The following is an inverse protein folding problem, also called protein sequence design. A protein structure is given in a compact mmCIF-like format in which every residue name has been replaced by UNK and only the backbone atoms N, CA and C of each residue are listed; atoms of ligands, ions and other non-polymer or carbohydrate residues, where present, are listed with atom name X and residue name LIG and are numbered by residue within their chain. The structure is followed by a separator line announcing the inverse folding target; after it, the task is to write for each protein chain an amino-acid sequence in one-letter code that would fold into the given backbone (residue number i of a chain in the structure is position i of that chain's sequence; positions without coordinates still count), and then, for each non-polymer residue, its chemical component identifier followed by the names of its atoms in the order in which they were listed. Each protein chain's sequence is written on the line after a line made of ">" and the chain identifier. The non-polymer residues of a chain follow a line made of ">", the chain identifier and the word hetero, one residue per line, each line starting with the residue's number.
data_IF_916525186212
#
_entry.id   IF_916525186212
#
_cell.length_a   1.000
_cell.length_b   1.000
_cell.length_c   1.000
_cell.angle_alpha   90.00
_cell.angle_beta   90.00
_cell.angle_gamma   90.00
#
_symmetry.space_group_name_H-M   'P 1'
#
loop_
_entity.id
_entity.type
_entity.pdbx_description
1 polymer ?
#
# COMPACT_ATOMS: atom_id res chain seq x y z
N UNK A 1 3.95 3.24 -29.79
CA UNK A 1 5.25 2.98 -29.38
C UNK A 1 4.67 3.10 -27.88
N UNK A 2 3.23 3.35 -27.48
CA UNK A 2 2.78 2.91 -26.23
C UNK A 2 1.45 2.05 -26.17
N UNK A 3 1.55 1.43 -26.85
CA UNK A 3 0.70 0.08 -26.84
C UNK A 3 1.63 -1.62 -26.92
N UNK A 4 2.94 -1.56 -26.94
CA UNK A 4 3.09 -2.79 -26.73
C UNK A 4 2.41 -3.71 -25.46
N UNK A 5 1.94 -4.68 -25.63
CA UNK A 5 1.48 -5.57 -24.62
C UNK A 5 2.69 -6.06 -23.75
N UNK A 6 3.68 -6.18 -24.32
CA UNK A 6 5.17 -6.50 -23.87
C UNK A 6 5.59 -5.51 -22.12
N UNK A 7 5.20 -4.05 -22.96
CA UNK A 7 5.48 -3.36 -21.89
C UNK A 7 5.04 -3.47 -20.27
N UNK A 8 3.34 -3.86 -20.69
CA UNK A 8 2.49 -3.82 -19.51
C UNK A 8 2.68 -4.91 -18.70
N UNK A 9 3.15 -6.09 -19.45
CA UNK A 9 3.84 -7.43 -19.09
C UNK A 9 4.92 -7.79 -17.88
N UNK A 10 5.90 -6.56 -18.67
CA UNK A 10 7.26 -6.73 -17.43
C UNK A 10 6.97 -5.68 -16.41
N UNK A 11 5.77 -4.40 -16.77
CA UNK A 11 5.53 -3.25 -15.06
C UNK A 11 4.62 -4.37 -14.55
N UNK A 12 4.31 -5.35 -14.95
CA UNK A 12 2.99 -6.16 -14.21
C UNK A 12 3.83 -7.32 -13.00
N UNK A 13 4.46 -8.23 -13.52
CA UNK A 13 5.58 -8.98 -13.38
C UNK A 13 6.85 -8.00 -11.94
N UNK A 14 7.17 -6.55 -12.55
CA UNK A 14 7.70 -6.30 -11.63
C UNK A 14 7.45 -5.56 -10.21
N UNK A 15 5.99 -4.70 -10.75
CA UNK A 15 5.68 -4.21 -9.53
C UNK A 15 3.79 -4.70 -9.08
N UNK A 16 3.68 -5.52 -10.02
CA UNK A 16 2.41 -5.89 -9.52
C UNK A 16 2.58 -6.45 -8.01
N UNK A 17 2.84 -7.66 -7.44
CA UNK A 17 2.68 -7.87 -6.02
C UNK A 17 3.14 -7.04 -4.93
N UNK A 18 4.07 -6.15 -5.10
CA UNK A 18 4.42 -5.22 -4.62
C UNK A 18 3.44 -3.84 -4.12
N UNK A 19 2.74 -3.78 -5.13
CA UNK A 19 1.96 -2.79 -5.58
C UNK A 19 0.19 -3.49 -4.27
N UNK A 20 0.18 -4.55 -4.91
CA UNK A 20 -1.13 -5.54 -4.31
C UNK A 20 -1.16 -5.62 -2.76
N UNK A 21 0.55 -5.47 -2.35
CA UNK A 21 1.02 -5.66 -0.92
C UNK A 21 0.53 -4.31 -0.52
N UNK A 22 0.86 -3.34 -0.98
CA UNK A 22 0.83 -2.00 -0.52
C UNK A 22 -0.48 -1.64 0.20
N UNK A 23 -1.46 -2.11 -1.11
CA UNK A 23 -3.05 -1.34 -1.30
C UNK A 23 -3.46 -2.23 -0.12
N UNK A 24 -3.47 -3.64 -0.13
CA UNK A 24 -4.03 -3.99 1.16
C UNK A 24 -3.61 -3.84 2.44
N UNK A 25 -2.23 -3.15 2.68
CA UNK A 25 -1.79 -2.86 4.18
C UNK A 25 -2.17 -1.35 4.53
N UNK A 26 -2.69 -0.73 3.22
CA UNK A 26 -3.63 0.66 3.14
C UNK A 26 -4.83 0.52 3.73
N UNK A 27 -5.69 -0.43 3.11
CA UNK A 27 -6.69 -0.40 3.08
C UNK A 27 -7.02 -1.72 3.96
N UNK A 28 -6.88 -2.99 4.16
CA UNK A 28 -7.16 -4.08 5.03
C UNK A 28 -8.01 -5.36 4.19
N UNK A 29 -8.16 -4.04 2.68
CA UNK A 29 -9.03 -5.34 1.58
C UNK A 29 -8.38 -5.90 0.99
N UNK A 30 -8.25 -7.02 0.53
CA UNK A 30 -7.86 -7.61 -0.19
C UNK A 30 -8.34 -8.01 -2.17
N UNK A 31 -9.59 -7.74 -1.65
CA UNK A 31 -10.60 -8.03 -2.87
C UNK A 31 -9.70 -6.62 -3.67
N UNK A 32 -10.79 -5.36 -3.24
CA UNK A 32 -10.53 -4.16 -3.56
C UNK A 32 -9.10 -3.80 -4.04
N UNK A 33 -8.06 -4.21 -3.38
CA UNK A 33 -6.32 -4.52 -4.19
C UNK A 33 -6.36 -4.80 -4.54
N UNK A 34 -7.01 -6.13 -5.59
CA UNK A 34 -6.56 -6.45 -6.94
C UNK A 34 -7.29 -5.50 -7.98
N UNK A 35 -8.79 -4.58 -7.52
CA UNK A 35 -9.11 -3.80 -8.44
C UNK A 35 -8.29 -2.91 -8.48
N UNK A 36 -7.69 -2.44 -7.33
CA UNK A 36 -6.58 -0.72 -6.89
C UNK A 36 -5.52 -1.50 -8.22
N UNK A 37 -4.52 -2.38 -8.11
CA UNK A 37 -3.50 -2.74 -8.70
C UNK A 37 -3.86 -2.70 -10.62
N UNK A 38 -4.96 -3.16 -10.72
CA UNK A 38 -5.61 -3.47 -12.30
C UNK A 38 -5.59 -2.61 -12.69
N UNK A 39 -6.83 -1.09 -12.21
CA UNK A 39 -6.54 0.23 -12.70
C UNK A 39 -5.46 1.35 -12.61
N UNK A 40 -4.48 0.80 -12.01
CA UNK A 40 -3.26 1.40 -11.51
C UNK A 40 -2.63 1.24 -13.14
N UNK A 41 -2.44 -0.22 -13.58
CA UNK A 41 -1.63 -0.79 -14.23
C UNK A 41 -2.12 -0.33 -15.58
N UNK A 42 -3.84 -0.50 -16.00
CA UNK A 42 -4.45 0.23 -16.82
C UNK A 42 -4.18 1.78 -17.30
N UNK A 43 -4.09 2.42 -16.53
CA UNK A 43 -3.39 3.73 -16.01
C UNK A 43 -2.22 4.08 -16.63
N UNK A 44 -1.11 3.39 -15.85
CA UNK A 44 0.03 3.06 -16.85
C UNK A 44 0.26 3.00 -17.93
N UNK A 45 -0.33 1.70 -18.81
CA UNK A 45 -0.74 1.45 -19.98
C UNK A 45 -0.99 2.73 -20.59
N UNK A 46 -2.04 3.52 -20.28
CA UNK A 46 -2.73 4.91 -21.10
C UNK A 46 -1.82 5.87 -21.09
N UNK A 47 -0.91 5.98 -20.12
CA UNK A 47 0.13 6.78 -20.27
C UNK A 47 1.61 6.78 -20.72
N UNK A 48 1.56 5.65 -21.01
CA UNK A 48 2.71 5.01 -21.41
C UNK A 48 4.20 4.96 -20.33
N UNK A 49 3.46 4.78 -19.19
CA UNK A 49 4.69 4.45 -18.18
C UNK A 49 5.40 3.12 -18.66
N UNK A 50 6.48 3.05 -18.99
CA UNK A 50 7.76 2.19 -18.30
C UNK A 50 8.53 2.02 -17.53
N UNK A 51 9.27 0.29 -17.29
CA UNK A 51 9.98 0.27 -16.51
C UNK A 51 11.62 1.59 -16.58
N UNK A 52 12.02 1.43 -17.84
CA UNK A 52 13.11 2.58 -18.56
C UNK A 52 12.93 3.34 -18.33
N UNK A 53 11.42 4.31 -17.17
CA UNK A 53 11.17 5.39 -16.79
C UNK A 53 11.95 6.69 -15.59
N UNK A 54 12.97 5.95 -16.06
CA UNK A 54 14.31 6.52 -15.15
C UNK A 54 14.71 8.76 -15.45
N UNK A 55 14.32 8.19 -16.67
CA UNK A 55 14.59 9.92 -17.38
C UNK A 55 13.52 10.91 -16.56
N UNK A 56 12.42 10.34 -16.11
CA UNK A 56 10.99 11.13 -15.78
C UNK A 56 11.75 11.34 -14.37
N UNK A 57 10.81 12.83 -13.80
CA UNK A 57 11.05 13.32 -12.47
C UNK A 57 10.68 12.11 -11.31
N UNK A 58 9.90 10.96 -11.55
CA UNK A 58 9.76 10.25 -10.94
C UNK A 58 9.67 8.57 -11.22
N UNK A 59 10.54 8.09 -10.58
CA UNK A 59 10.32 6.30 -11.15
C UNK A 59 8.72 6.07 -11.75
N UNK A 60 8.66 5.08 -12.55
CA UNK A 60 7.51 4.21 -13.21
C UNK A 60 7.06 3.30 -11.32
N UNK A 61 8.10 3.26 -10.29
CA UNK A 61 7.24 2.45 -8.86
C UNK A 61 6.79 3.76 -7.97
N UNK A 62 7.56 5.11 -7.96
CA UNK A 62 6.86 6.15 -7.61
C UNK A 62 5.58 6.49 -7.93
N UNK A 63 5.55 6.73 -9.33
CA UNK A 63 4.12 6.85 -9.94
C UNK A 63 2.99 5.78 -9.67
N UNK A 64 3.24 4.61 -9.73
CA UNK A 64 2.27 3.68 -9.34
C UNK A 64 1.92 3.53 -7.98
N UNK A 65 2.59 3.77 -6.98
CA UNK A 65 2.32 3.97 -5.80
C UNK A 65 1.61 5.28 -5.50
N UNK A 66 1.83 6.07 -6.12
CA UNK A 66 0.92 7.21 -5.92
C UNK A 66 -0.60 7.52 -6.68
N UNK A 67 -0.43 6.52 -7.81
CA UNK A 67 -1.54 6.05 -8.14
C UNK A 67 -2.57 5.13 -7.61
N UNK A 68 -2.18 4.70 -7.05
CA UNK A 68 -2.72 3.50 -5.85
C UNK A 68 -3.37 4.29 -5.04
N UNK A 69 -2.26 5.18 -4.35
CA UNK A 69 -2.99 5.52 -2.77
C UNK A 69 -4.14 6.33 -3.57
N UNK A 70 -3.81 7.39 -4.43
CA UNK A 70 -5.13 8.31 -4.93
C UNK A 70 -6.26 7.67 -5.24
N UNK A 71 -6.38 6.00 -5.82
CA UNK A 71 -7.24 5.75 -5.96
C UNK A 71 -8.06 4.81 -4.76
N UNK A 72 -7.29 4.36 -4.10
CA UNK A 72 -7.36 4.32 -2.75
C UNK A 72 -8.65 5.46 -1.46
N UNK A 73 -8.03 7.06 -1.52
CA UNK A 73 -8.80 7.74 -0.99
C UNK A 73 -9.79 8.06 -1.53
N UNK A 74 -10.20 7.78 -2.70
CA UNK A 74 -10.98 8.27 -3.35
C UNK A 74 -12.25 7.59 -3.37
N UNK A 75 -12.41 6.41 -3.29
CA UNK A 75 -12.95 4.98 -3.31
C UNK A 75 -13.28 5.41 -1.63
N UNK A 76 -12.89 5.79 -0.58
CA UNK A 76 -12.61 5.72 0.98
C UNK A 76 -13.69 7.02 1.09
N UNK A 77 -13.13 8.06 -0.08
CA UNK A 77 -14.41 9.17 0.40
C UNK A 77 -15.39 8.75 -0.48
N UNK A 78 -15.57 7.58 -1.39
CA UNK A 78 -16.86 7.80 -1.95
C UNK A 78 -17.78 7.03 -1.15
N UNK A 79 -16.84 5.49 -0.68
CA UNK A 79 -17.51 5.11 0.12
C UNK A 79 -18.39 5.49 1.10
N UNK A 80 -17.74 6.48 2.10
CA UNK A 80 -17.43 7.38 3.58
C UNK A 80 -19.42 7.96 3.05
N UNK A 81 -19.17 8.67 1.78
CA UNK A 81 -20.93 8.67 1.42
C UNK A 81 -21.83 7.83 1.11
N UNK A 82 -21.73 7.00 0.78
CA UNK A 82 -22.27 5.75 0.42
C UNK A 82 -23.09 4.71 2.01
N UNK A 83 -22.31 4.66 3.01
CA UNK A 83 -22.55 4.14 4.43
C UNK A 83 -21.97 2.64 4.14
N UNK A 84 -21.21 2.09 3.20
CA UNK A 84 -21.38 0.45 2.89
C UNK A 84 -19.90 0.23 4.13
N UNK A 85 -20.56 -0.49 4.71
CA UNK A 85 -19.53 -1.08 5.79
C UNK A 85 -18.92 -2.71 5.47
N UNK A 86 -17.34 -2.91 5.03
CA UNK A 86 -17.44 -4.30 4.89
C UNK A 86 -17.10 -4.90 5.89
N UNK A 87 -17.77 -6.61 6.16
CA UNK A 87 -17.63 -7.31 7.01
C UNK A 87 -17.04 -8.16 6.93
N UNK A 88 -15.44 -8.76 6.59
CA UNK A 88 -16.24 -10.40 6.32
C UNK A 88 -14.50 -10.74 7.56
N UNK A 89 -14.86 -12.37 8.06
CA UNK A 89 -14.06 -12.83 8.57
C UNK A 89 -13.09 -13.92 7.50
N UNK A 90 -11.81 -13.96 8.49
CA UNK A 90 -10.71 -14.69 7.63
C UNK A 90 -10.69 -16.14 7.98
N UNK A 91 -10.44 -16.82 6.53
CA UNK A 91 -10.58 -18.78 6.64
C UNK A 91 -9.77 -18.82 7.23
N UNK A 92 -9.42 -19.78 7.93
CA UNK A 92 -8.17 -20.53 8.34
C UNK A 92 -7.60 -21.51 7.70
N UNK A 93 -6.05 -21.04 7.16
CA UNK A 93 -5.61 -21.98 6.22
C UNK A 93 -4.04 -22.58 6.66
N UNK A 94 -3.66 -23.87 7.03
CA UNK A 94 -2.65 -24.24 8.07
C UNK A 94 -1.83 -24.76 6.80
N UNK A 95 -0.47 -24.75 6.91
CA UNK A 95 0.55 -25.39 5.96
C UNK A 95 1.93 -24.85 6.52
N UNK A 96 2.66 -25.67 7.56
CA UNK A 96 3.78 -25.67 8.26
C UNK A 96 4.95 -25.20 7.76
N UNK A 97 5.94 -24.48 8.20
CA UNK A 97 7.44 -23.73 7.85
C UNK A 97 7.07 -22.30 7.03
N UNK A 98 5.79 -22.13 6.39
CA UNK A 98 5.10 -20.83 5.68
C UNK A 98 4.27 -20.55 6.77
N UNK A 99 4.08 -20.96 7.83
CA UNK A 99 3.23 -20.69 8.86
C UNK A 99 3.72 -19.46 9.36
N UNK A 100 4.76 -19.28 9.73
CA UNK A 100 5.35 -18.22 10.99
C UNK A 100 5.38 -16.88 10.52
N UNK A 101 5.85 -17.10 8.89
CA UNK A 101 5.74 -15.86 7.83
C UNK A 101 4.05 -15.38 7.51
N UNK A 102 3.36 -16.29 7.20
CA UNK A 102 2.31 -15.72 6.88
C UNK A 102 1.59 -15.02 8.36
N UNK A 103 1.67 -16.02 9.64
CA UNK A 103 1.32 -15.82 10.51
C UNK A 103 1.93 -14.27 11.43
N UNK A 104 2.48 -14.10 10.97
CA UNK A 104 3.56 -12.87 11.22
C UNK A 104 3.10 -11.63 9.99
N UNK A 105 2.96 -12.40 8.81
CA UNK A 105 2.52 -11.05 8.02
C UNK A 105 1.06 -10.99 8.22
N UNK A 106 -0.05 -11.67 8.69
CA UNK A 106 -1.66 -11.62 8.94
C UNK A 106 -1.48 -10.65 10.80
N UNK A 107 -0.59 -10.74 11.82
CA UNK A 107 -0.25 -9.84 12.37
C UNK A 107 -0.44 -8.55 12.08
N UNK A 108 0.64 -8.54 11.24
CA UNK A 108 1.46 -7.24 10.69
C UNK A 108 0.24 -6.26 10.27
N UNK A 109 -0.70 -7.12 9.45
CA UNK A 109 -1.94 -6.52 8.51
C UNK A 109 -2.69 -5.88 9.93
N UNK A 110 -3.17 -6.72 10.68
CA UNK A 110 -4.13 -7.12 12.03
C UNK A 110 -3.61 -5.66 12.62
N UNK A 111 -2.75 -5.04 12.93
CA UNK A 111 -1.79 -4.59 13.75
C UNK A 111 -1.94 -3.13 12.59
N UNK A 112 -1.49 -2.91 11.67
CA UNK A 112 -2.06 -2.22 10.83
C UNK A 112 -2.63 -1.65 10.85
N UNK A 113 -4.18 -2.52 10.64
CA UNK A 113 -5.62 -2.41 10.76
C UNK A 113 -6.46 -1.46 11.73
N UNK A 114 -5.21 -1.34 13.09
CA UNK A 114 -5.55 -0.74 14.51
C UNK A 114 -5.11 1.02 14.12
N UNK A 115 -3.73 0.89 13.49
CA UNK A 115 -3.61 2.41 13.33
C UNK A 115 -4.50 3.64 12.70
N UNK A 116 -4.71 4.63 12.92
CA UNK A 116 -5.47 6.11 12.06
C UNK A 116 -5.04 5.91 11.29
N UNK A 117 -5.55 6.22 10.04
CA UNK A 117 -5.39 6.44 8.77
C UNK A 117 -3.96 7.25 8.04
N UNK A 118 -4.11 8.56 9.19
CA UNK A 118 -2.96 9.38 8.83
C UNK A 118 -1.39 8.51 9.06
N UNK A 119 -1.69 7.70 10.23
CA UNK A 119 -0.08 6.87 10.44
C UNK A 119 0.19 5.47 10.19
N UNK A 120 -0.85 4.93 9.30
CA UNK A 120 -0.94 3.61 8.58
C UNK A 120 -0.37 4.03 7.38
N UNK A 121 -0.74 5.31 7.08
CA UNK A 121 -0.40 5.94 5.32
C UNK A 121 1.06 5.85 5.23
N UNK A 122 1.28 6.60 6.17
CA UNK A 122 2.91 7.16 6.43
C UNK A 122 3.86 5.81 6.54
N UNK A 123 3.59 4.76 7.40
CA UNK A 123 4.17 3.74 7.16
C UNK A 123 4.03 2.87 6.28
N UNK A 124 2.85 2.70 5.79
CA UNK A 124 2.78 1.54 4.83
C UNK A 124 3.36 2.30 3.46
N UNK A 125 3.52 3.81 3.45
CA UNK A 125 4.25 4.33 2.65
C UNK A 125 5.77 4.32 2.71
N UNK A 126 6.08 4.47 4.05
CA UNK A 126 7.72 4.10 3.80
C UNK A 126 8.14 2.63 3.94
N UNK A 127 7.67 1.79 4.13
CA UNK A 127 7.88 0.18 4.70
C UNK A 127 7.64 -0.16 2.71
N UNK A 128 6.33 -0.39 2.72
CA UNK A 128 5.91 -1.16 1.52
C UNK A 128 6.00 -0.07 0.09
N UNK A 129 6.04 1.06 0.35
CA UNK A 129 6.37 1.98 -1.07
C UNK A 129 7.57 2.26 -1.44
N UNK A 130 8.44 2.11 -0.43
CA UNK A 130 9.88 2.65 -0.38
C UNK A 130 10.10 3.78 -0.36
N UNK A 131 9.24 4.55 -0.07
CA UNK A 131 9.04 6.31 -0.12
C UNK A 131 10.00 6.64 1.06
N UNK A 132 11.11 7.89 1.04
CA UNK A 132 11.19 8.23 1.79
C UNK A 132 10.55 9.69 2.57
N UNK A 133 10.96 9.74 3.20
CA UNK A 133 10.36 11.02 4.22
C UNK A 133 9.84 12.46 3.55
N UNK A 134 10.81 12.66 2.28
CA UNK A 134 10.41 13.93 1.41
C UNK A 134 9.70 13.41 0.30
N UNK A 135 10.01 12.29 -0.75
CA UNK A 135 8.99 12.23 -1.36
C UNK A 135 7.30 11.74 -0.70
N UNK A 136 7.25 11.13 0.67
CA UNK A 136 5.63 11.15 0.99
C UNK A 136 5.21 12.42 1.34
N UNK A 137 6.53 13.19 1.71
CA UNK A 137 6.02 14.78 2.43
C UNK A 137 5.44 15.59 0.88
N UNK A 138 5.99 15.65 -0.18
CA UNK A 138 5.74 15.58 -1.62
C UNK A 138 4.44 15.36 -2.11
N UNK A 139 4.19 13.91 -2.13
CA UNK A 139 2.71 13.32 -2.75
C UNK A 139 1.58 13.95 -1.60
N UNK A 140 1.70 14.11 -0.15
CA UNK A 140 0.83 14.61 0.53
C UNK A 140 0.59 15.96 0.68
N UNK A 141 1.49 16.83 0.01
CA UNK A 141 1.62 17.86 0.87
C UNK A 141 1.64 18.65 1.74
N UNK A 142 2.71 17.82 2.97
CA UNK A 142 2.65 17.82 3.88
C UNK A 142 4.38 18.36 4.08
N UNK A 143 4.00 19.19 5.19
CA UNK A 143 5.86 19.60 6.17
C UNK A 143 6.40 18.01 6.07
N UNK A 144 8.08 17.57 5.77
CA UNK A 144 8.78 17.09 5.85
C UNK A 144 8.81 16.52 7.53
N UNK A 145 8.99 17.72 8.13
CA UNK A 145 8.39 17.15 10.13
C UNK A 145 7.52 16.57 10.06
N UNK A 146 6.01 17.05 9.52
CA UNK A 146 4.96 16.17 9.87
C UNK A 146 4.94 14.44 9.12
N UNK A 147 5.99 14.66 8.28
CA UNK A 147 5.95 13.06 7.71
C UNK A 147 6.78 12.12 9.24
N UNK A 148 7.73 12.41 9.52
CA UNK A 148 8.69 12.26 10.42
C UNK A 148 7.98 12.00 11.61
N UNK A 149 7.00 13.05 12.03
CA UNK A 149 6.31 12.62 13.69
C UNK A 149 5.04 12.15 13.47
N UNK A 150 4.67 11.70 12.41
CA UNK A 150 3.16 10.86 12.26
C UNK A 150 4.07 9.35 11.98
N UNK A 151 5.04 9.23 11.64
CA UNK A 151 5.95 7.93 11.34
C UNK A 151 6.01 7.34 12.92
N UNK A 152 6.75 8.45 13.62
CA UNK A 152 7.50 8.45 14.38
C UNK A 152 6.30 7.28 15.71
N UNK A 153 5.11 8.15 15.87
CA UNK A 153 3.96 7.85 16.10
C UNK A 153 3.32 6.49 15.67
N UNK A 154 3.32 6.61 14.44
CA UNK A 154 2.89 5.55 13.92
C UNK A 154 3.44 4.20 14.20
N UNK A 155 4.56 4.17 14.03
CA UNK A 155 5.47 2.92 14.46
C UNK A 155 5.37 2.60 15.57
N UNK A 156 5.33 3.45 16.63
CA UNK A 156 4.87 3.62 18.41
C UNK A 156 3.41 2.49 18.07
N UNK A 157 2.93 3.24 17.73
CA UNK A 157 1.13 2.73 18.13
C UNK A 157 1.53 1.16 17.40
N UNK A 158 2.24 0.64 16.60
CA UNK A 158 2.58 -0.51 15.89
C UNK A 158 2.91 -1.38 16.60
N UNK A 159 4.46 -0.82 17.35
CA UNK A 159 4.75 -1.93 18.13
C UNK A 159 3.64 -1.78 19.83
N UNK A 160 2.71 -1.42 19.90
CA UNK A 160 2.14 -1.75 21.13
C UNK A 160 0.99 -2.60 20.46
N UNK A 161 0.15 -1.98 19.31
CA UNK A 161 -0.75 -3.02 18.88
C UNK A 161 -0.08 -4.71 18.48
N UNK A 162 1.18 -4.82 18.35
CA UNK A 162 1.72 -6.29 18.26
C UNK A 162 2.11 -6.43 19.08
N UNK A 163 2.19 -5.91 20.51
CA UNK A 163 2.90 -6.49 21.78
C UNK A 163 1.47 -7.07 22.55
N UNK A 164 0.35 -6.16 22.44
CA UNK A 164 -1.04 -6.82 23.30
C UNK A 164 -1.41 -7.87 21.96
N UNK A 165 -1.08 -8.15 20.92
CA UNK A 165 -1.18 -9.48 20.31
C UNK A 165 -0.32 -10.79 20.83
N UNK A 166 0.48 -10.66 21.75
CA UNK A 166 1.33 -11.58 21.71
C UNK A 166 2.93 -11.52 21.26
N UNK A 167 2.90 -10.59 20.35
CA UNK A 167 4.49 -10.41 19.41
C UNK A 167 5.42 -9.91 20.62
N UNK A 168 5.92 -10.85 21.35
CA UNK A 168 7.30 -10.05 22.06
C UNK A 168 8.23 -10.23 21.17
N UNK A 169 8.66 -8.60 21.41
CA UNK A 169 9.88 -8.50 20.64
C UNK A 169 10.87 -6.90 21.47
#
# INVERSE_FOLDING_TARGET
>A
MASDPAVLDRLHREHATALWNYVVRLTGDRVAAQDVVQETMLRAWRQGITDDDHQRATSARAWLFTVARHLVIDEARSARHRREFPTDELPEGRIGDQVDAVFDAALVSDALGTLPMIHREVVVRAYYGRATAAEIAEDLGLPVGTVKSRLHYGLRALRLALQERGVTR
#
